data_IF_449588858978
#
_entry.id   IF_449588858978
#
_cell.length_a   1.000
_cell.length_b   1.000
_cell.length_c   1.000
_cell.angle_alpha   90.00
_cell.angle_beta   90.00
_cell.angle_gamma   90.00
#
_symmetry.space_group_name_H-M   'P 1'
#
loop_
_entity.id
_entity.type
_entity.pdbx_description
1 polymer ?
#
# COMPACT_ATOMS: atom_id res chain seq x y z
N UNK A 1 -15.14 6.43 -26.70
CA UNK A 1 -14.55 6.82 -25.74
C UNK A 1 -15.67 6.58 -24.08
N UNK A 2 -15.73 5.63 -23.64
CA UNK A 2 -16.07 5.51 -22.11
C UNK A 2 -16.38 6.76 -21.85
N UNK A 3 -17.38 7.44 -21.48
CA UNK A 3 -17.74 8.68 -20.03
C UNK A 3 -16.90 8.47 -19.06
N UNK A 4 -16.10 9.08 -18.85
CA UNK A 4 -15.19 9.04 -17.40
C UNK A 4 -16.77 9.30 -16.59
N UNK A 5 -16.54 8.97 -15.32
CA UNK A 5 -17.53 8.91 -14.27
C UNK A 5 -17.04 9.98 -13.22
N UNK A 6 -17.91 10.77 -12.95
CA UNK A 6 -17.45 11.95 -11.81
C UNK A 6 -16.81 11.40 -10.45
N UNK A 7 -15.52 11.90 -10.38
CA UNK A 7 -15.23 10.93 -9.04
C UNK A 7 -16.00 11.52 -7.57
N UNK A 8 -16.16 12.78 -7.99
CA UNK A 8 -16.79 13.28 -6.90
C UNK A 8 -18.39 12.66 -6.39
N UNK A 9 -18.99 12.15 -6.75
CA UNK A 9 -19.69 11.16 -6.20
C UNK A 9 -19.33 10.04 -5.37
N UNK A 10 -18.04 9.95 -4.99
CA UNK A 10 -17.46 8.24 -3.74
C UNK A 10 -17.47 9.28 -2.75
N UNK A 11 -17.95 8.98 -1.68
CA UNK A 11 -17.66 9.32 -0.71
C UNK A 11 -16.47 9.83 0.55
N UNK A 12 -16.30 10.83 0.83
CA UNK A 12 -15.13 11.05 1.53
C UNK A 12 -15.12 11.10 3.32
N UNK A 13 -13.73 10.23 3.65
CA UNK A 13 -13.66 10.26 4.84
C UNK A 13 -12.50 11.33 5.44
N UNK A 14 -12.57 11.68 6.72
CA UNK A 14 -11.39 12.92 6.97
C UNK A 14 -10.85 12.14 8.09
N UNK A 15 -9.46 12.15 7.53
CA UNK A 15 -8.18 11.80 7.95
C UNK A 15 -8.33 12.41 9.45
N UNK A 16 -7.46 11.81 10.63
CA UNK A 16 -6.91 12.65 11.86
C UNK A 16 -6.04 13.83 11.13
N UNK A 17 -5.67 14.08 10.33
CA UNK A 17 -4.64 14.94 9.91
C UNK A 17 -5.99 16.02 9.02
N UNK A 18 -6.56 16.16 8.94
CA UNK A 18 -7.97 16.85 8.12
C UNK A 18 -7.90 16.70 6.73
N UNK A 19 -7.41 15.38 6.49
CA UNK A 19 -7.19 14.99 4.45
C UNK A 19 -8.35 14.25 4.21
N UNK A 20 -9.18 14.42 3.15
CA UNK A 20 -10.27 14.10 2.64
C UNK A 20 -9.77 13.13 1.66
N UNK A 21 -10.03 11.73 2.30
CA UNK A 21 -9.75 10.62 1.61
C UNK A 21 -10.97 9.67 0.84
N UNK A 22 -10.95 9.04 -0.25
CA UNK A 22 -12.03 8.30 -0.91
C UNK A 22 -12.61 7.12 0.24
N UNK A 23 -13.42 7.01 0.62
CA UNK A 23 -14.09 5.44 1.71
C UNK A 23 -14.13 4.59 0.82
N UNK A 24 -14.17 4.74 -0.79
CA UNK A 24 -13.79 3.16 -1.57
C UNK A 24 -12.97 3.30 -1.98
N UNK A 25 -12.09 2.03 -2.27
CA UNK A 25 -11.04 1.79 -2.77
C UNK A 25 -10.79 0.57 -3.63
N UNK A 26 -10.27 0.74 -4.88
CA UNK A 26 -9.71 -1.05 -5.57
C UNK A 26 -8.18 -1.51 -4.54
N UNK A 27 -9.15 -2.63 -4.74
CA UNK A 27 -7.73 -4.17 -4.32
C UNK A 27 -6.99 -4.72 -5.56
N UNK A 28 -5.78 -4.51 -5.40
CA UNK A 28 -5.09 -5.40 -6.68
C UNK A 28 -4.36 -6.38 -6.41
N UNK A 29 -4.93 -7.06 -5.68
CA UNK A 29 -4.49 -8.42 -5.63
C UNK A 29 -5.24 -9.44 -6.48
N UNK A 30 -4.46 -9.95 -7.51
CA UNK A 30 -4.87 -10.75 -8.28
C UNK A 30 -5.29 -11.70 -8.09
N UNK A 31 -4.53 -12.24 -7.26
CA UNK A 31 -4.85 -13.94 -6.73
C UNK A 31 -3.32 -14.44 -7.87
N UNK A 32 -3.08 -15.74 -7.27
CA UNK A 32 -2.93 -17.07 -8.98
C UNK A 32 -3.48 -17.00 -9.87
N UNK A 33 -4.52 -16.33 -10.09
CA UNK A 33 -5.35 -16.82 -11.06
C UNK A 33 -5.74 -15.94 -12.02
N UNK A 34 -5.08 -14.59 -11.77
CA UNK A 34 -5.46 -13.26 -12.47
C UNK A 34 -3.92 -12.67 -12.86
N UNK A 35 -3.86 -12.48 -14.16
CA UNK A 35 -2.77 -11.93 -14.72
C UNK A 35 -2.57 -10.62 -14.40
N UNK A 36 -1.32 -9.62 -14.27
CA UNK A 36 -0.51 -8.50 -14.00
C UNK A 36 -1.45 -7.83 -14.92
N UNK A 37 -1.83 -8.08 -16.31
CA UNK A 37 -2.18 -7.51 -16.67
C UNK A 37 -3.40 -7.37 -17.26
N UNK A 38 -4.54 -8.34 -17.05
CA UNK A 38 -5.61 -8.49 -16.12
C UNK A 38 -6.29 -7.51 -15.25
N UNK A 39 -5.76 -7.42 -14.26
CA UNK A 39 -5.54 -6.46 -12.96
C UNK A 39 -5.19 -5.24 -13.56
N UNK A 40 -4.27 -4.92 -14.45
CA UNK A 40 -3.98 -3.30 -14.87
C UNK A 40 -4.73 -2.97 -15.34
N UNK A 41 -5.98 -3.49 -16.60
CA UNK A 41 -6.73 -3.63 -17.14
C UNK A 41 -8.08 -3.34 -16.18
N UNK A 42 -7.98 -4.27 -15.28
CA UNK A 42 -9.01 -3.52 -14.28
C UNK A 42 -8.82 -2.48 -13.70
N UNK A 43 -7.80 -1.58 -13.46
CA UNK A 43 -7.41 -0.25 -12.17
C UNK A 43 -7.55 0.96 -13.53
N UNK A 44 -7.72 0.38 -15.07
CA UNK A 44 -7.70 1.38 -16.18
C UNK A 44 -9.31 1.57 -16.09
N UNK A 45 -9.80 0.51 -15.91
CA UNK A 45 -11.25 0.64 -15.60
C UNK A 45 -12.08 1.51 -14.69
N UNK A 46 -11.21 0.79 -13.45
CA UNK A 46 -11.63 1.40 -12.09
C UNK A 46 -11.34 3.31 -12.27
N UNK A 47 -9.83 3.59 -12.65
CA UNK A 47 -9.89 5.34 -12.63
C UNK A 47 -11.23 5.84 -13.68
N UNK A 48 -11.40 4.89 -14.77
CA UNK A 48 -12.31 5.78 -15.29
C UNK A 48 -13.79 5.47 -14.97
N UNK A 49 -14.49 4.98 -14.17
CA UNK A 49 -15.32 4.52 -13.11
C UNK A 49 -15.65 4.86 -12.09
N UNK A 50 -14.18 6.11 -11.79
CA UNK A 50 -14.52 7.47 -10.81
C UNK A 50 -13.63 6.83 -9.52
N UNK A 51 -13.02 5.75 -9.33
CA UNK A 51 -12.38 5.39 -8.72
C UNK A 51 -10.20 6.27 -8.83
N UNK A 52 -10.47 6.70 -7.12
CA UNK A 52 -9.65 7.07 -6.87
C UNK A 52 -8.58 6.61 -5.72
N UNK A 53 -8.71 5.24 -5.16
CA UNK A 53 -7.98 4.87 -3.91
C UNK A 53 -7.42 3.43 -4.33
N UNK A 54 -6.50 3.42 -4.59
CA UNK A 54 -5.83 1.97 -4.88
C UNK A 54 -4.83 1.41 -3.92
N UNK A 55 -5.07 0.03 -3.69
CA UNK A 55 -4.61 -0.89 -2.90
C UNK A 55 -3.21 -1.66 -3.41
N UNK A 56 -2.04 -1.57 -3.10
CA UNK A 56 -1.17 -2.24 -3.85
C UNK A 56 -0.37 -3.12 -2.99
N UNK A 57 0.44 -3.75 -3.65
CA UNK A 57 1.58 -4.43 -2.82
C UNK A 57 2.61 -4.97 -3.26
N UNK A 58 3.82 -4.59 -2.65
CA UNK A 58 4.96 -5.11 -3.44
C UNK A 58 5.29 -6.69 -4.07
N UNK A 59 4.94 -7.42 -2.78
CA UNK A 59 4.27 -9.00 -3.43
C UNK A 59 3.10 -9.81 -4.22
N UNK A 60 2.70 -8.83 -4.64
CA UNK A 60 1.41 -9.04 -5.53
C UNK A 60 2.12 -9.28 -7.05
N UNK A 61 2.98 -8.77 -7.04
CA UNK A 61 4.18 -8.87 -8.74
C UNK A 61 3.35 -8.31 -9.82
N UNK A 62 2.50 -7.13 -9.57
CA UNK A 62 1.96 -6.72 -10.70
C UNK A 62 1.96 -4.57 -10.24
N UNK A 63 3.00 -4.49 -10.00
CA UNK A 63 3.09 -2.46 -9.25
C UNK A 63 3.48 -1.97 -10.75
N UNK A 64 4.45 -2.79 -11.46
CA UNK A 64 4.36 -2.33 -12.56
C UNK A 64 3.43 -2.11 -13.46
N UNK A 65 2.86 -2.91 -14.34
CA UNK A 65 1.62 -2.92 -15.25
C UNK A 65 1.05 -1.85 -14.52
N UNK A 66 0.61 -1.83 -12.97
CA UNK A 66 -0.43 -0.79 -12.46
C UNK A 66 0.41 0.93 -13.03
N UNK A 67 1.23 0.81 -12.54
CA UNK A 67 2.08 1.71 -12.68
C UNK A 67 2.38 2.17 -13.97
N UNK A 68 2.12 2.00 -15.41
CA UNK A 68 1.91 2.13 -16.43
C UNK A 68 0.73 2.63 -16.80
N UNK A 69 -0.48 1.95 -16.13
CA UNK A 69 -1.90 2.55 -16.33
C UNK A 69 -2.01 3.97 -15.96
N UNK A 70 -1.31 4.25 -14.47
CA UNK A 70 -1.73 5.42 -14.04
C UNK A 70 -0.48 6.86 -14.43
N UNK A 71 0.57 6.11 -15.05
CA UNK A 71 0.94 7.11 -16.01
C UNK A 71 0.17 7.33 -17.38
N UNK A 72 -0.10 6.45 -18.10
CA UNK A 72 -1.27 6.55 -19.04
C UNK A 72 -2.39 7.67 -18.79
N UNK A 73 -2.92 7.60 -17.82
CA UNK A 73 -4.02 8.03 -17.37
C UNK A 73 -3.91 9.45 -16.89
N UNK A 74 -2.35 10.29 -16.18
CA UNK A 74 -1.64 11.17 -16.08
C UNK A 74 -1.48 11.97 -17.36
N UNK A 75 -0.65 11.19 -18.39
CA UNK A 75 -0.71 11.71 -19.79
C UNK A 75 -1.76 12.07 -20.52
N UNK A 76 -3.00 10.45 -20.81
CA UNK A 76 -4.05 11.43 -21.33
C UNK A 76 -5.06 12.81 -20.54
N UNK A 77 -4.48 12.90 -18.89
CA UNK A 77 -5.00 13.96 -18.69
C UNK A 77 -6.79 13.26 -18.10
N UNK A 78 -6.51 12.05 -18.08
CA UNK A 78 -8.05 11.54 -16.61
C UNK A 78 -8.09 12.00 -15.53
N UNK A 79 -6.53 12.14 -15.21
CA UNK A 79 -6.44 12.29 -13.71
C UNK A 79 -5.58 12.54 -13.55
N UNK A 80 -4.70 13.28 -12.10
CA UNK A 80 -3.78 13.86 -11.79
C UNK A 80 -3.11 13.09 -10.56
N UNK A 81 -1.92 12.66 -10.48
CA UNK A 81 -1.12 12.43 -9.68
C UNK A 81 -1.88 13.00 -8.21
N UNK A 82 -2.16 14.18 -8.16
CA UNK A 82 -2.66 14.12 -6.84
C UNK A 82 -4.34 13.95 -6.37
N UNK A 83 -4.83 13.64 -7.42
CA UNK A 83 -6.27 13.21 -7.30
C UNK A 83 -6.72 11.87 -6.77
N UNK A 84 -4.84 10.49 -7.15
CA UNK A 84 -5.29 9.45 -6.35
C UNK A 84 -4.69 8.85 -5.46
N UNK A 85 -5.22 8.55 -4.20
CA UNK A 85 -5.14 7.98 -3.16
C UNK A 85 -3.96 6.40 -3.35
N UNK A 86 -2.76 6.65 -3.62
CA UNK A 86 -2.63 5.03 -3.68
C UNK A 86 -1.44 4.74 -2.70
N UNK A 87 -1.68 3.35 -2.29
CA UNK A 87 -1.26 2.66 -1.22
C UNK A 87 -0.24 1.56 -1.75
N UNK A 88 0.71 0.92 -0.67
CA UNK A 88 1.47 -0.06 -1.30
C UNK A 88 2.08 -0.66 0.23
N UNK A 89 2.69 -1.50 0.09
CA UNK A 89 3.53 -2.45 1.26
C UNK A 89 4.92 -3.08 0.85
N UNK A 90 5.09 -3.08 2.23
CA UNK A 90 6.71 -3.26 2.24
C UNK A 90 6.75 -4.75 2.91
N UNK A 91 7.46 -5.82 1.86
CA UNK A 91 6.95 -7.28 2.38
C UNK A 91 7.64 -7.99 3.41
N UNK A 92 7.48 -8.99 3.91
CA UNK A 92 8.23 -9.56 4.84
C UNK A 92 9.78 -9.92 4.83
N UNK A 93 10.51 -10.02 3.27
CA UNK A 93 11.94 -10.27 3.45
C UNK A 93 12.81 -8.83 3.30
N UNK A 94 11.83 -7.69 3.21
CA UNK A 94 12.38 -6.26 3.23
C UNK A 94 12.36 -5.58 4.54
N UNK A 95 12.02 -6.01 5.98
CA UNK A 95 11.85 -5.44 6.92
C UNK A 95 12.90 -4.51 7.50
N UNK A 96 13.87 -4.88 7.02
CA UNK A 96 15.36 -4.63 7.25
C UNK A 96 15.91 -3.43 6.22
N UNK A 97 15.29 -3.12 4.92
CA UNK A 97 15.81 -2.73 4.04
C UNK A 97 14.05 -1.98 3.40
N UNK A 98 13.54 -1.12 4.05
CA UNK A 98 12.35 -0.33 3.84
C UNK A 98 12.28 0.59 2.71
N UNK A 99 13.57 1.20 2.72
CA UNK A 99 13.73 2.38 2.08
C UNK A 99 13.95 1.87 0.56
N UNK A 100 14.36 0.73 0.63
CA UNK A 100 15.01 -0.07 -0.90
C UNK A 100 13.79 -0.52 -1.38
N UNK A 101 13.34 -1.20 -0.91
CA UNK A 101 11.47 -1.50 -0.77
C UNK A 101 10.49 -0.63 -1.79
N UNK A 102 10.55 0.78 -0.86
CA UNK A 102 9.57 2.00 -0.66
C UNK A 102 10.21 2.54 -2.40
N UNK A 103 11.35 2.38 -2.39
CA UNK A 103 11.77 3.01 -3.85
C UNK A 103 11.85 2.03 -5.02
N UNK A 104 11.66 0.56 -4.83
CA UNK A 104 11.27 0.21 -5.94
C UNK A 104 9.74 0.39 -6.56
N UNK A 105 8.96 0.09 -5.67
CA UNK A 105 7.40 0.24 -5.03
C UNK A 105 7.10 1.78 -6.25
N UNK A 106 7.81 2.53 -5.68
CA UNK A 106 7.66 3.99 -5.92
C UNK A 106 8.08 4.11 -7.65
N UNK A 107 9.05 3.35 -8.66
CA UNK A 107 9.70 3.17 -9.61
C UNK A 107 8.83 2.46 -10.50
N UNK A 108 8.41 1.21 -9.87
CA UNK A 108 7.47 0.54 -10.21
C UNK A 108 6.07 1.10 -10.64
N UNK A 109 5.68 1.84 -9.51
CA UNK A 109 3.99 2.36 -9.80
C UNK A 109 4.40 3.81 -10.48
N UNK A 110 5.26 3.79 -11.09
CA UNK A 110 5.68 5.53 -11.57
C UNK A 110 5.19 6.18 -11.33
N UNK A 111 5.11 6.66 -9.89
CA UNK A 111 5.23 7.79 -9.35
C UNK A 111 6.41 8.69 -8.55
N UNK A 112 5.80 9.54 -7.89
CA UNK A 112 7.29 10.49 -7.25
C UNK A 112 6.93 10.12 -5.74
N UNK A 113 5.97 9.62 -4.90
CA UNK A 113 5.60 9.16 -3.78
C UNK A 113 4.43 8.41 -4.04
N UNK A 114 4.01 7.47 -2.26
CA UNK A 114 2.91 7.12 -2.29
C UNK A 114 2.04 7.77 -1.11
N UNK A 115 0.92 7.15 -0.90
CA UNK A 115 0.00 8.06 -0.18
C UNK A 115 0.15 7.55 1.42
N UNK A 116 0.17 6.22 1.00
CA UNK A 116 0.47 5.09 2.49
C UNK A 116 1.15 4.36 1.97
N UNK A 117 1.92 3.97 3.16
CA UNK A 117 2.95 2.97 2.81
C UNK A 117 2.65 1.71 4.33
N UNK A 118 2.34 0.60 3.95
CA UNK A 118 1.80 0.06 5.17
C UNK A 118 3.32 -1.18 5.29
N UNK A 119 3.28 -1.73 6.48
CA UNK A 119 3.90 -2.91 6.82
C UNK A 119 2.86 -3.82 6.79
N UNK A 120 3.34 -4.65 5.89
CA UNK A 120 2.13 -5.75 5.66
C UNK A 120 1.82 -6.72 6.27
N UNK A 121 2.71 -7.25 6.81
CA UNK A 121 2.83 -8.28 7.90
C UNK A 121 3.82 -7.80 9.18
N UNK A 122 3.17 -8.20 10.29
CA UNK A 122 4.07 -7.59 11.53
C UNK A 122 5.30 -8.34 11.77
N UNK A 123 5.55 -9.73 10.95
CA UNK A 123 6.55 -10.23 11.38
C UNK A 123 8.04 -10.48 10.06
N UNK A 124 8.83 -10.19 10.43
CA UNK A 124 10.40 -10.25 9.67
C UNK A 124 10.15 -11.57 9.15
N UNK A 125 10.48 -11.79 7.80
CA UNK A 125 10.88 -13.25 7.55
C UNK A 125 9.45 -14.35 7.35
N UNK A 126 8.65 -13.94 7.18
CA UNK A 126 7.38 -14.69 7.61
C UNK A 126 7.18 -15.94 6.55
N UNK A 127 7.43 -14.92 5.14
CA UNK A 127 7.31 -15.50 4.00
C UNK A 127 8.89 -15.58 3.54
N UNK A 128 8.87 -16.56 3.09
CA UNK A 128 10.57 -16.01 2.35
C UNK A 128 10.79 -15.69 1.23
N UNK A 129 12.03 -15.06 0.68
CA UNK A 129 11.80 -14.67 -0.58
C UNK A 129 11.17 -15.51 -1.64
N UNK A 130 10.64 -14.61 -2.45
CA UNK A 130 10.08 -15.56 -3.70
C UNK A 130 9.24 -16.94 -3.60
N UNK A 131 8.56 -16.94 -2.07
CA UNK A 131 7.96 -18.11 -1.82
C UNK A 131 6.00 -17.44 -2.11
N UNK A 132 5.40 -18.27 -2.37
CA UNK A 132 3.84 -18.09 -2.38
C UNK A 132 3.12 -17.55 -1.43
N UNK A 133 2.51 -16.53 -1.30
CA UNK A 133 1.87 -15.88 0.07
C UNK A 133 1.44 -16.60 0.77
N UNK A 134 0.77 -17.95 0.49
CA UNK A 134 0.10 -18.87 1.29
C UNK A 134 1.36 -19.57 1.81
N UNK A 135 2.80 -19.96 1.29
CA UNK A 135 3.80 -20.99 2.15
C UNK A 135 4.20 -19.95 3.10
N UNK A 136 4.26 -20.51 4.40
CA UNK A 136 5.03 -20.18 5.55
C UNK A 136 6.39 -20.77 5.74
N UNK A 137 7.19 -19.60 5.95
CA UNK A 137 8.56 -19.94 6.58
C UNK A 137 8.88 -20.70 7.27
N UNK A 138 9.20 -21.92 7.38
CA UNK A 138 9.54 -22.58 8.62
C UNK A 138 10.34 -21.88 9.38
N UNK A 139 11.44 -21.14 9.17
CA UNK A 139 11.99 -20.15 10.54
C UNK A 139 11.50 -19.08 10.25
N UNK A 140 10.16 -18.59 10.17
CA UNK A 140 9.51 -17.75 10.71
C UNK A 140 9.66 -17.37 12.07
N UNK A 141 10.07 -16.08 12.38
CA UNK A 141 10.03 -15.58 13.81
C UNK A 141 9.01 -15.15 15.02
N UNK A 142 8.24 -15.26 15.54
CA UNK A 142 7.33 -15.01 16.42
C UNK A 142 7.27 -13.31 16.18
N UNK A 143 6.20 -13.30 16.54
CA UNK A 143 6.11 -11.22 16.77
C UNK A 143 7.19 -10.85 17.70
N UNK A 144 7.72 -9.49 17.50
CA UNK A 144 8.94 -9.09 18.82
C UNK A 144 8.35 -7.52 18.53
N UNK A 145 8.31 -6.88 19.30
CA UNK A 145 8.01 -5.47 20.01
C UNK A 145 9.19 -4.87 18.87
N UNK A 146 10.34 -5.24 19.39
CA UNK A 146 11.41 -4.35 18.54
C UNK A 146 11.47 -4.03 17.42
N UNK A 147 11.77 -5.68 16.86
CA UNK A 147 11.73 -5.72 15.12
C UNK A 147 10.81 -4.81 14.49
N UNK A 148 9.39 -4.63 14.94
CA UNK A 148 8.56 -4.25 14.34
C UNK A 148 8.98 -2.63 14.20
N UNK A 149 8.98 -2.05 15.69
CA UNK A 149 9.50 -1.03 15.71
C UNK A 149 10.62 -0.53 14.77
N UNK A 150 11.62 -1.06 14.79
CA UNK A 150 12.97 -0.87 13.67
C UNK A 150 12.12 -0.87 12.49
N UNK A 151 11.40 -1.91 11.64
CA UNK A 151 10.76 -1.17 10.51
C UNK A 151 9.94 -0.40 10.43
N UNK A 152 9.19 -0.13 11.68
CA UNK A 152 8.18 1.07 11.88
C UNK A 152 8.42 3.11 11.55
N UNK A 153 10.08 2.75 12.50
CA UNK A 153 11.08 4.05 12.59
C UNK A 153 11.72 3.99 10.93
N UNK A 154 11.86 3.02 10.17
CA UNK A 154 12.37 3.45 8.61
C UNK A 154 11.11 3.82 8.09
N UNK A 155 9.67 3.43 8.42
CA UNK A 155 8.67 4.30 7.57
C UNK A 155 8.83 5.56 7.67
N UNK A 156 8.67 5.87 9.27
CA UNK A 156 8.94 7.44 9.70
C UNK A 156 10.14 8.27 8.87
N UNK A 157 11.12 7.50 8.53
CA UNK A 157 12.25 8.44 8.29
C UNK A 157 11.86 8.79 6.74
N UNK A 158 10.84 7.49 6.26
CA UNK A 158 10.25 7.94 4.88
C UNK A 158 9.29 8.87 4.77
N UNK A 159 8.46 9.21 5.79
CA UNK A 159 7.29 10.29 5.49
C UNK A 159 8.63 11.74 5.84
N UNK A 160 9.76 11.40 6.33
CA UNK A 160 10.68 13.07 6.61
C UNK A 160 11.25 12.99 5.21
N UNK A 161 11.75 12.27 4.64
CA UNK A 161 11.97 12.62 3.36
C UNK A 161 10.86 12.74 2.29
N UNK A 162 9.85 12.97 2.51
CA UNK A 162 8.65 12.92 1.47
C UNK A 162 7.98 11.92 0.62
N UNK A 163 9.06 10.82 0.74
CA UNK A 163 8.57 9.30 -0.16
C UNK A 163 7.51 8.93 0.30
N UNK A 164 6.75 9.05 1.58
CA UNK A 164 5.36 8.47 1.34
C UNK A 164 4.41 9.44 2.72
N UNK A 165 3.07 9.51 2.70
CA UNK A 165 2.56 10.35 3.33
C UNK A 165 2.28 10.18 4.41
N UNK A 166 1.56 8.66 4.46
CA UNK A 166 1.06 7.88 6.21
C UNK A 166 1.76 6.57 5.49
N UNK A 167 1.80 6.73 7.23
CA UNK A 167 2.33 4.74 7.38
C UNK A 167 1.01 3.97 8.15
N UNK A 168 0.91 2.83 7.30
CA UNK A 168 0.05 2.10 7.77
C UNK A 168 0.16 0.78 8.26
N UNK A 169 0.01 0.01 9.34
CA UNK A 169 -0.35 -1.65 9.37
C UNK A 169 -0.89 -2.49 9.20
N UNK A 170 -0.70 -3.44 8.88
CA UNK A 170 -1.82 -4.90 8.21
C UNK A 170 -1.32 -5.53 8.95
N UNK A 171 -2.61 -6.98 9.01
CA UNK A 171 -2.53 -7.87 9.51
C UNK A 171 -1.84 -7.87 11.59
N UNK A 172 -2.57 -7.06 12.01
CA UNK A 172 -2.06 -6.79 13.63
C UNK A 172 -3.47 -7.17 13.99
N UNK A 173 -2.72 -8.34 15.13
CA UNK A 173 -4.30 -8.30 16.80
C UNK A 173 -4.39 -6.91 17.32
N UNK A 174 -5.58 -7.25 17.76
CA UNK A 174 -5.22 -6.02 19.00
C UNK A 174 -3.97 -6.06 20.24
N UNK A 175 -4.06 -7.37 21.07
CA UNK A 175 -2.79 -7.04 21.96
C UNK A 175 -1.25 -6.83 21.17
N UNK A 176 -1.11 -6.99 19.53
CA UNK A 176 0.06 -6.37 19.46
C UNK A 176 0.08 -4.94 19.14
N UNK A 177 -1.58 -4.62 18.48
CA UNK A 177 -1.20 -3.00 18.85
C UNK A 177 -1.21 -2.30 19.60
N UNK A 178 -1.75 -2.55 21.09
CA UNK A 178 -1.66 -2.13 22.17
C UNK A 178 -0.28 -2.18 22.72
N UNK A 179 0.71 -3.25 22.67
CA UNK A 179 2.08 -3.39 22.74
C UNK A 179 2.75 -2.33 21.90
N UNK A 180 2.83 -2.19 20.75
CA UNK A 180 3.28 -1.07 19.88
C UNK A 180 2.97 0.55 19.85
N UNK A 181 1.46 0.81 20.40
CA UNK A 181 1.42 2.25 19.95
C UNK A 181 1.16 2.92 20.91
N UNK A 182 1.76 2.81 22.06
CA UNK A 182 2.74 3.59 23.02
C UNK A 182 4.41 3.92 22.75
N UNK A 183 4.57 3.19 21.50
CA UNK A 183 6.30 3.43 21.45
C UNK A 183 6.11 4.08 19.77
N UNK A 184 5.30 4.67 19.41
CA UNK A 184 4.95 5.30 17.83
C UNK A 184 5.15 7.17 17.94
N UNK A 185 5.49 7.08 17.37
CA UNK A 185 6.28 8.77 17.50
C UNK A 185 4.74 9.44 16.63
N UNK A 186 4.33 8.90 15.61
CA UNK A 186 3.41 9.78 14.43
C UNK A 186 2.07 9.21 14.82
N UNK A 187 1.32 9.73 14.93
CA UNK A 187 0.25 10.14 15.62
C UNK A 187 -1.24 9.81 14.30
N UNK A 188 -0.66 9.27 12.96
CA UNK A 188 -1.44 9.09 11.65
C UNK A 188 -1.18 7.86 10.87
N UNK A 189 -1.53 6.49 12.20
CA UNK A 189 -1.83 5.43 11.58
C UNK A 189 -2.97 5.16 11.36
N UNK A 190 -3.34 4.56 10.00
CA UNK A 190 -4.37 3.92 9.38
C UNK A 190 -4.82 2.20 10.02
N UNK A 191 -5.38 1.58 10.72
CA UNK A 191 -5.54 0.45 10.81
C UNK A 191 -6.25 0.09 9.56
N UNK A 192 -6.10 -0.92 9.00
CA UNK A 192 -7.11 -1.92 8.47
C UNK A 192 -7.16 -3.15 9.20
N UNK A 193 -8.55 -3.58 9.24
CA UNK A 193 -8.74 -4.55 10.28
C UNK A 193 -8.43 -5.66 9.12
N UNK A 194 -7.89 -7.29 9.47
CA UNK A 194 -8.16 -7.99 8.74
C UNK A 194 -9.31 -8.19 8.17
N UNK A 195 -9.30 -8.16 6.72
CA UNK A 195 -11.02 -8.73 5.73
C UNK A 195 -11.12 -10.12 5.81
N UNK A 196 -11.49 -11.11 6.81
CA UNK A 196 -12.14 -12.67 6.93
C UNK A 196 -13.04 -12.78 5.68
#
# INVERSE_FOLDING_TARGET
MAEVINPAIVPKVTLPSGEQVPCVGMGTFGSDRVSAEDVSAAVAGAIRSGYRMFDCAACYGNEHEIGQVFKDAFDEGVVERKDLFIMTKVWNDMHRRVEEACDKSIKDLQCDYVDMYYIHWPFPNYHAPGCDVDSRNPDSKPFSVEEFMDTYRQCEALVEKGKIRYIGISNMTIPKLEAVLPLMTVSYTHLTLPTN
#
